data_IF_180323436142
#
_entry.id   IF_180323436142
#
_cell.length_a   1.000
_cell.length_b   1.000
_cell.length_c   1.000
_cell.angle_alpha   90.00
_cell.angle_beta   90.00
_cell.angle_gamma   90.00
#
_symmetry.space_group_name_H-M   'P 1'
#
loop_
_entity.id
_entity.type
_entity.pdbx_description
1 polymer ?
#
# COMPACT_ATOMS: atom_id res chain seq x y z
N UNK A 1 -35.15 28.07 18.60
CA UNK A 1 -34.99 26.96 17.40
C UNK A 1 -33.99 27.11 16.63
N UNK A 2 -32.66 26.34 16.49
CA UNK A 2 -32.06 25.66 15.82
C UNK A 2 -32.32 25.25 14.69
N UNK A 3 -32.79 25.61 13.90
CA UNK A 3 -33.46 24.32 12.31
C UNK A 3 -32.14 23.87 12.17
N UNK A 4 -32.17 22.35 12.51
CA UNK A 4 -31.20 21.52 11.56
C UNK A 4 -31.03 21.43 9.89
N UNK A 5 -30.14 21.79 9.68
CA UNK A 5 -30.12 21.85 8.38
C UNK A 5 -29.89 20.37 7.59
N UNK A 6 -30.16 20.31 6.23
CA UNK A 6 -30.59 19.50 5.46
C UNK A 6 -29.49 19.43 4.01
N UNK A 7 -29.07 18.39 4.34
CA UNK A 7 -28.02 18.46 2.86
C UNK A 7 -28.40 17.12 2.45
N UNK A 8 -29.12 17.34 0.93
CA UNK A 8 -29.22 16.15 -0.21
C UNK A 8 -28.51 15.67 -0.99
N UNK A 9 -28.09 14.66 -1.57
CA UNK A 9 -27.33 13.88 -2.09
C UNK A 9 -27.95 12.72 -3.20
N UNK A 10 -27.78 13.80 -4.22
CA UNK A 10 -28.58 12.55 -5.59
C UNK A 10 -27.16 11.80 -6.33
N UNK A 11 -27.19 10.37 -5.87
CA UNK A 11 -26.11 9.68 -6.53
C UNK A 11 -26.26 9.45 -7.95
N UNK A 12 -27.31 9.49 -8.57
CA UNK A 12 -28.10 8.99 -9.89
C UNK A 12 -27.09 10.10 -10.73
N UNK A 13 -26.84 11.24 -10.32
CA UNK A 13 -26.36 12.18 -11.61
C UNK A 13 -25.17 12.02 -11.96
N UNK A 14 -24.42 11.32 -11.15
CA UNK A 14 -22.84 10.69 -11.29
C UNK A 14 -23.07 9.28 -12.24
N UNK A 15 -23.75 8.79 -12.44
CA UNK A 15 -23.45 7.56 -12.90
C UNK A 15 -22.88 6.13 -12.35
N UNK A 16 -23.23 6.47 -11.45
CA UNK A 16 -23.41 5.60 -10.06
C UNK A 16 -24.65 4.98 -9.56
N UNK A 17 -24.47 3.32 -9.68
CA UNK A 17 -25.53 2.41 -9.21
C UNK A 17 -26.09 2.63 -8.09
N UNK A 18 -27.04 3.30 -7.70
CA UNK A 18 -27.10 3.68 -6.01
C UNK A 18 -27.46 2.55 -5.27
N UNK A 19 -28.16 1.24 -5.70
CA UNK A 19 -28.14 -0.02 -5.07
C UNK A 19 -27.08 -0.75 -4.58
N UNK A 20 -25.93 -0.70 -5.71
CA UNK A 20 -24.20 -1.24 -5.19
C UNK A 20 -23.45 -0.02 -4.83
N UNK A 21 -24.24 1.14 -4.79
CA UNK A 21 -23.29 1.86 -3.10
C UNK A 21 -23.79 1.99 -2.06
N UNK A 22 -25.18 1.68 -2.13
CA UNK A 22 -25.51 1.66 -0.49
C UNK A 22 -25.71 0.10 -0.40
N UNK A 23 -24.53 -0.82 -1.17
CA UNK A 23 -24.70 -2.48 -0.43
C UNK A 23 -26.04 -2.84 0.04
N UNK A 24 -25.77 -4.48 -0.10
CA UNK A 24 -26.93 -5.21 -0.07
C UNK A 24 -27.16 -4.81 1.58
N UNK A 25 -28.93 -4.54 1.61
CA UNK A 25 -29.44 -4.26 2.80
C UNK A 25 -29.08 -2.96 3.66
N UNK A 26 -28.72 -1.88 2.32
CA UNK A 26 -27.69 -0.85 3.02
C UNK A 26 -26.39 -0.39 3.62
N UNK A 27 -25.47 -1.93 4.24
CA UNK A 27 -24.43 -2.58 4.98
C UNK A 27 -23.58 -0.98 4.66
N UNK A 28 -23.45 -0.65 3.65
CA UNK A 28 -21.94 0.67 3.28
C UNK A 28 -22.87 2.06 3.65
N UNK A 29 -24.11 2.07 3.92
CA UNK A 29 -24.86 3.56 4.65
C UNK A 29 -24.70 3.21 5.96
N UNK A 30 -25.08 1.73 6.50
CA UNK A 30 -24.62 1.55 7.78
C UNK A 30 -23.51 1.87 8.62
N UNK A 31 -22.71 0.93 7.69
CA UNK A 31 -21.17 1.44 8.03
C UNK A 31 -20.62 2.88 8.02
N UNK A 32 -20.95 3.81 7.12
CA UNK A 32 -20.90 5.10 7.12
C UNK A 32 -21.84 5.71 8.16
N UNK A 33 -22.47 5.54 8.60
CA UNK A 33 -23.55 6.19 9.70
C UNK A 33 -22.66 5.57 10.83
N UNK A 34 -21.96 4.58 10.75
CA UNK A 34 -21.01 4.56 12.32
C UNK A 34 -19.95 5.50 12.39
N UNK A 35 -19.73 6.38 11.19
CA UNK A 35 -18.57 7.54 11.39
C UNK A 35 -18.77 8.65 11.74
N UNK A 36 -20.06 8.69 11.44
CA UNK A 36 -20.84 9.82 12.10
C UNK A 36 -22.36 9.87 12.60
N UNK A 37 -21.94 9.97 13.88
CA UNK A 37 -22.64 9.45 15.18
C UNK A 37 -23.89 10.26 15.00
N UNK A 38 -23.55 11.69 15.46
CA UNK A 38 -23.92 13.40 15.18
C UNK A 38 -24.95 13.51 14.23
N UNK A 39 -24.97 12.85 12.88
CA UNK A 39 -25.47 13.08 11.91
C UNK A 39 -26.63 11.87 11.56
N UNK A 40 -27.54 12.20 11.44
CA UNK A 40 -29.03 11.14 10.72
C UNK A 40 -28.84 11.16 9.25
N UNK A 41 -28.27 10.26 8.84
CA UNK A 41 -28.01 9.29 7.61
C UNK A 41 -29.44 8.59 6.76
N UNK A 42 -29.98 9.48 5.70
CA UNK A 42 -31.35 8.14 5.85
C UNK A 42 -30.88 8.41 4.04
N UNK A 43 -31.01 6.78 3.68
CA UNK A 43 -31.23 6.82 2.10
C UNK A 43 -32.92 6.47 1.69
N UNK A 44 -32.74 6.51 0.55
CA UNK A 44 -34.23 6.65 0.26
C UNK A 44 -33.94 6.80 -1.19
N UNK A 45 -34.74 5.45 -2.11
CA UNK A 45 -34.19 5.32 -3.70
C UNK A 45 -32.82 5.80 -3.79
N UNK A 46 -32.27 6.46 -4.96
CA UNK A 46 -30.97 6.85 -5.41
C UNK A 46 -30.38 8.06 -4.45
N UNK A 47 -31.12 8.31 -3.44
CA UNK A 47 -30.90 9.62 -2.85
C UNK A 47 -30.17 9.23 -1.72
N UNK A 48 -28.98 10.04 -0.98
CA UNK A 48 -28.53 9.97 0.53
C UNK A 48 -28.51 11.25 1.01
N UNK A 49 -29.52 11.73 2.22
CA UNK A 49 -30.07 12.23 2.90
C UNK A 49 -29.25 12.53 4.21
N UNK A 50 -28.72 13.57 4.62
CA UNK A 50 -28.02 13.73 6.30
C UNK A 50 -28.79 15.04 6.40
N UNK A 51 -28.74 14.89 7.82
CA UNK A 51 -29.16 15.77 8.74
C UNK A 51 -28.45 16.21 10.03
N UNK A 52 -27.98 17.20 10.22
CA UNK A 52 -27.12 17.38 11.59
C UNK A 52 -26.55 18.97 11.38
N UNK A 53 -25.79 18.96 12.30
CA UNK A 53 -25.04 20.94 12.37
C UNK A 53 -24.17 20.79 11.11
N UNK A 54 -23.73 21.70 10.49
CA UNK A 54 -23.74 22.56 8.86
C UNK A 54 -21.98 21.95 9.24
N UNK A 55 -21.59 22.13 9.90
CA UNK A 55 -19.51 21.89 9.65
C UNK A 55 -19.56 20.33 9.73
N UNK A 56 -20.34 19.52 10.54
CA UNK A 56 -20.50 18.10 10.66
C UNK A 56 -21.23 17.79 8.76
N UNK A 57 -22.09 18.24 8.60
CA UNK A 57 -22.55 18.50 7.24
C UNK A 57 -21.42 18.57 5.86
N UNK A 58 -21.17 19.20 6.54
CA UNK A 58 -19.72 19.62 5.33
C UNK A 58 -18.61 18.79 5.18
N UNK A 59 -17.86 18.35 6.34
CA UNK A 59 -17.23 17.05 6.19
C UNK A 59 -18.13 15.49 6.07
N UNK A 60 -19.25 15.57 6.22
CA UNK A 60 -19.95 14.09 5.70
C UNK A 60 -20.13 14.52 4.09
N UNK A 61 -20.40 15.43 3.52
CA UNK A 61 -20.34 15.68 1.89
C UNK A 61 -19.47 15.38 1.52
N UNK A 62 -18.01 15.97 2.12
CA UNK A 62 -16.78 16.27 1.30
C UNK A 62 -16.20 14.23 1.46
N UNK A 63 -16.61 13.45 2.22
CA UNK A 63 -16.13 12.31 2.67
C UNK A 63 -17.14 11.33 1.90
N UNK A 64 -18.40 11.91 2.04
CA UNK A 64 -19.34 11.22 0.84
C UNK A 64 -19.05 11.07 -0.48
N UNK A 65 -18.70 12.53 -1.44
CA UNK A 65 -18.01 12.85 -2.49
C UNK A 65 -17.02 12.00 -3.27
N UNK A 66 -15.99 11.61 -1.86
CA UNK A 66 -14.43 10.89 -2.36
C UNK A 66 -14.99 9.33 -2.47
N UNK A 67 -16.46 9.03 -1.60
CA UNK A 67 -16.48 7.66 -1.93
C UNK A 67 -17.30 7.39 -3.19
N UNK A 68 -17.81 8.09 -3.52
CA UNK A 68 -18.58 8.21 -4.97
C UNK A 68 -18.22 8.09 -6.05
N UNK A 69 -16.98 9.02 -5.91
CA UNK A 69 -15.54 9.49 -6.68
C UNK A 69 -15.06 7.96 -6.67
N UNK A 70 -14.83 7.35 -5.96
CA UNK A 70 -13.88 6.52 -5.94
C UNK A 70 -14.59 5.43 -6.15
N UNK A 71 -16.10 4.97 -6.27
CA UNK A 71 -17.08 4.00 -6.71
C UNK A 71 -16.76 3.78 -8.25
N UNK A 72 -17.10 5.02 -8.67
CA UNK A 72 -17.08 5.45 -10.25
C UNK A 72 -16.07 4.91 -10.86
N UNK A 73 -14.80 5.30 -10.20
CA UNK A 73 -13.75 4.64 -11.09
C UNK A 73 -13.29 3.45 -10.72
N UNK A 74 -13.76 2.66 -9.93
CA UNK A 74 -13.28 1.36 -9.49
C UNK A 74 -14.28 -0.05 -9.53
N UNK A 75 -15.63 1.02 -8.80
CA UNK A 75 -16.93 -0.08 -8.86
C UNK A 75 -16.94 -1.14 -7.74
N UNK A 76 -16.05 -0.66 -6.81
CA UNK A 76 -16.20 -1.77 -6.05
C UNK A 76 -15.97 -0.58 -4.41
N UNK A 77 -16.86 -0.66 -3.68
CA UNK A 77 -17.06 -0.77 -2.38
C UNK A 77 -16.96 -1.53 -0.72
N UNK A 78 -16.27 -1.58 0.00
CA UNK A 78 -16.51 -2.39 1.03
C UNK A 78 -16.31 -1.61 2.37
N UNK A 79 -16.22 -2.46 3.61
CA UNK A 79 -15.68 -1.60 4.78
C UNK A 79 -14.55 -0.98 4.88
N UNK A 80 -13.28 -1.67 4.47
CA UNK A 80 -12.34 -1.17 4.66
C UNK A 80 -11.99 -0.34 3.33
N UNK A 81 -12.44 -0.11 2.69
CA UNK A 81 -12.53 0.95 1.53
C UNK A 81 -13.14 2.28 2.28
N UNK A 82 -14.56 2.16 2.88
CA UNK A 82 -14.94 2.81 3.42
C UNK A 82 -14.33 3.57 4.90
N UNK A 83 -13.75 2.73 5.76
CA UNK A 83 -13.18 3.09 6.60
C UNK A 83 -11.79 4.04 6.40
N UNK A 84 -10.80 3.48 5.21
CA UNK A 84 -10.16 4.31 4.81
C UNK A 84 -9.82 5.38 4.28
N UNK A 85 -11.30 5.59 3.42
CA UNK A 85 -11.80 7.12 2.75
C UNK A 85 -12.17 8.04 4.19
N UNK A 86 -12.56 7.12 4.91
CA UNK A 86 -13.60 8.12 5.79
C UNK A 86 -12.61 8.67 7.03
N UNK A 87 -11.88 7.88 7.63
CA UNK A 87 -10.63 8.33 8.28
C UNK A 87 -9.46 8.88 7.85
N UNK A 88 -9.08 8.95 6.69
CA UNK A 88 -8.56 9.65 5.78
C UNK A 88 -8.59 11.18 6.12
N UNK A 89 -7.11 11.74 6.45
CA UNK A 89 -6.80 13.01 7.19
C UNK A 89 -7.04 14.47 6.11
N UNK A 90 -7.31 15.93 6.69
CA UNK A 90 -7.32 16.51 5.31
C UNK A 90 -6.50 16.58 4.46
N UNK A 91 -5.25 16.56 4.95
CA UNK A 91 -4.27 16.46 3.96
C UNK A 91 -4.01 15.95 2.90
N UNK A 92 -4.56 14.65 3.19
CA UNK A 92 -5.11 13.16 1.91
C UNK A 92 -6.22 13.40 0.63
N UNK A 93 -7.02 14.78 1.70
CA UNK A 93 -7.72 15.68 0.42
C UNK A 93 -7.23 16.14 -0.88
N UNK A 94 -6.38 16.96 -0.29
CA UNK A 94 -6.13 17.66 -1.16
C UNK A 94 -4.97 17.02 -2.45
N UNK A 95 -4.70 15.92 -1.77
CA UNK A 95 -3.85 14.92 -2.69
C UNK A 95 -4.59 13.91 -3.67
N UNK A 96 -5.87 13.86 -3.29
CA UNK A 96 -6.71 12.72 -4.12
C UNK A 96 -7.14 13.97 -5.49
N UNK A 97 -7.45 15.27 -4.80
CA UNK A 97 -7.84 16.28 -5.75
C UNK A 97 -6.95 16.37 -6.57
N UNK A 98 -5.60 16.81 -6.75
CA UNK A 98 -4.55 17.59 -7.11
C UNK A 98 -3.69 16.72 -8.31
N UNK A 99 -4.35 15.25 -8.35
CA UNK A 99 -4.04 14.39 -10.28
C UNK A 99 -2.62 14.38 -10.34
N UNK A 100 -1.61 14.80 -9.18
CA UNK A 100 -0.15 14.87 -9.17
C UNK A 100 0.29 13.28 -8.87
N UNK A 101 0.26 12.10 -9.76
CA UNK A 101 0.95 10.46 -9.51
C UNK A 101 2.01 10.91 -10.04
N UNK A 102 2.75 10.58 -8.67
CA UNK A 102 4.08 10.18 -9.01
C UNK A 102 4.65 8.88 -9.55
N UNK A 103 5.20 8.88 -10.41
CA UNK A 103 5.01 8.02 -11.50
C UNK A 103 6.77 7.37 -10.72
N UNK A 104 6.68 6.44 -10.78
CA UNK A 104 7.95 5.72 -10.12
C UNK A 104 8.92 5.26 -10.73
N UNK A 105 8.19 4.45 -11.61
CA UNK A 105 8.76 3.20 -12.78
C UNK A 105 8.28 3.35 -13.80
N UNK A 106 8.63 2.74 -14.93
CA UNK A 106 8.02 1.88 -16.28
C UNK A 106 8.60 1.09 -15.90
N UNK A 107 7.21 -0.37 -15.45
CA UNK A 107 7.82 -1.90 -15.31
C UNK A 107 7.19 -2.83 -17.05
N UNK A 108 6.64 -3.77 -16.41
CA UNK A 108 6.87 -4.40 -17.86
C UNK A 108 5.69 -4.31 -18.74
N UNK A 109 5.94 -4.41 -20.10
CA UNK A 109 4.89 -4.35 -20.99
C UNK A 109 3.56 -2.79 -21.14
N UNK A 110 5.15 -1.29 -20.80
CA UNK A 110 4.43 -0.47 -20.63
C UNK A 110 3.64 -0.12 -19.52
N UNK A 111 3.73 -0.96 -18.25
CA UNK A 111 3.01 -0.60 -16.96
C UNK A 111 3.35 0.43 -16.39
N UNK A 112 2.73 1.65 -16.15
CA UNK A 112 3.40 2.54 -15.21
C UNK A 112 2.87 2.52 -13.92
N UNK A 113 4.13 2.14 -12.98
CA UNK A 113 4.12 2.09 -11.63
C UNK A 113 4.33 3.13 -10.26
N UNK A 114 3.31 3.65 -10.06
CA UNK A 114 2.66 4.97 -9.91
C UNK A 114 2.84 4.73 -8.20
N UNK A 115 3.46 5.64 -7.29
CA UNK A 115 2.55 5.72 -5.54
C UNK A 115 1.09 6.63 -5.66
N UNK A 116 0.42 5.73 -5.42
CA UNK A 116 -0.74 5.88 -5.57
C UNK A 116 -1.74 5.99 -4.41
N UNK A 117 -0.87 6.54 -3.61
CA UNK A 117 -1.79 7.12 -1.75
C UNK A 117 -0.56 7.99 -1.59
N UNK A 118 -1.07 9.17 -0.45
CA UNK A 118 -0.41 9.81 -0.05
C UNK A 118 1.01 9.22 0.91
N UNK A 119 1.16 7.92 1.54
CA UNK A 119 1.79 7.92 2.25
C UNK A 119 3.13 6.96 0.82
N UNK A 120 2.61 6.41 0.33
CA UNK A 120 3.47 6.20 -0.45
C UNK A 120 4.42 7.12 -1.53
N UNK A 121 3.74 8.58 -1.61
CA UNK A 121 4.17 9.43 -2.00
C UNK A 121 5.50 9.85 -0.57
N UNK A 122 5.18 9.52 0.25
CA UNK A 122 5.63 10.16 1.51
C UNK A 122 6.88 9.16 1.54
N UNK A 123 6.78 7.81 1.30
CA UNK A 123 7.77 6.83 1.10
C UNK A 123 8.80 7.02 0.22
N UNK A 124 8.43 7.61 -1.11
CA UNK A 124 9.43 7.46 -2.37
C UNK A 124 10.11 8.82 -1.93
N UNK A 125 9.66 9.94 -1.54
CA UNK A 125 10.24 11.36 -0.54
C UNK A 125 11.06 11.01 0.17
N UNK A 126 10.88 10.25 1.34
CA UNK A 126 11.64 9.85 2.52
C UNK A 126 13.19 8.74 2.15
N UNK A 127 12.94 8.27 1.45
CA UNK A 127 13.94 7.40 0.82
C UNK A 127 14.86 8.12 -0.23
N UNK A 128 14.39 8.78 -1.04
CA UNK A 128 15.40 10.34 -1.63
C UNK A 128 16.04 11.16 -0.94
N UNK A 129 15.67 11.06 0.81
CA UNK A 129 16.54 12.18 1.64
C UNK A 129 17.11 11.36 2.57
N UNK A 130 17.22 10.00 2.80
CA UNK A 130 17.74 9.12 3.61
C UNK A 130 18.70 8.08 3.30
N UNK A 131 19.18 7.87 4.34
CA UNK A 131 19.87 6.30 3.72
C UNK A 131 19.24 5.29 4.36
N UNK A 132 18.43 5.31 5.29
CA UNK A 132 17.47 4.17 6.20
C UNK A 132 16.01 4.96 6.07
N UNK A 133 14.88 3.90 6.03
CA UNK A 133 13.56 4.49 5.72
C UNK A 133 12.81 3.19 6.67
N UNK A 134 11.71 3.67 7.51
CA UNK A 134 11.52 2.49 8.23
C UNK A 134 9.85 2.46 7.82
N UNK A 135 9.19 2.18 6.66
CA UNK A 135 7.99 1.66 6.21
C UNK A 135 6.97 0.60 7.50
N UNK A 136 6.00 1.65 8.39
CA UNK A 136 5.11 1.26 8.55
C UNK A 136 3.42 1.27 8.25
N UNK A 137 2.73 0.09 8.26
CA UNK A 137 1.75 0.27 7.89
C UNK A 137 0.70 -0.76 7.51
N UNK A 138 -0.59 -1.00 7.82
CA UNK A 138 -1.20 -2.41 7.72
C UNK A 138 -0.68 -3.09 6.58
N UNK A 139 -1.08 -4.74 6.41
CA UNK A 139 -1.02 -5.32 5.12
C UNK A 139 -1.80 -4.75 4.50
N UNK A 140 -1.67 -5.47 2.36
CA UNK A 140 -2.42 -4.63 2.22
C UNK A 140 -2.02 -2.98 1.41
N UNK A 141 -1.44 -2.29 1.70
CA UNK A 141 -1.10 -1.00 1.21
C UNK A 141 0.41 -0.86 0.35
N UNK A 142 0.90 -1.72 -0.21
CA UNK A 142 1.80 -1.75 -0.93
C UNK A 142 3.32 -1.24 -0.62
N UNK A 143 3.37 -0.98 0.59
CA UNK A 143 4.73 -1.11 1.28
C UNK A 143 6.29 -1.91 0.05
N UNK A 144 5.94 -3.25 0.59
CA UNK A 144 7.06 -4.01 -0.45
C UNK A 144 6.97 -3.48 -1.61
N UNK A 145 5.87 -3.82 -2.56
CA UNK A 145 5.97 -3.27 -3.68
C UNK A 145 6.67 -1.84 -3.93
N UNK A 146 6.01 -0.93 -3.46
CA UNK A 146 6.26 0.58 -3.56
C UNK A 146 7.82 0.80 -3.16
N UNK A 147 8.55 0.05 -2.23
CA UNK A 147 9.72 -0.46 -2.22
C UNK A 147 10.73 -0.90 -2.91
N UNK A 148 9.91 -2.05 -3.28
CA UNK A 148 10.53 -2.79 -4.48
C UNK A 148 10.79 -2.13 -6.06
N UNK A 149 9.82 -1.35 -6.18
CA UNK A 149 10.00 -0.15 -7.53
C UNK A 149 10.86 0.75 -7.35
N UNK A 150 11.15 1.51 -6.33
CA UNK A 150 11.81 2.38 -5.77
C UNK A 150 13.40 1.73 -5.84
N UNK A 151 13.30 0.42 -5.77
CA UNK A 151 14.75 -0.26 -5.35
C UNK A 151 15.28 -0.17 -6.98
N UNK A 152 15.01 -0.99 -8.22
CA UNK A 152 14.66 -1.19 -9.40
C UNK A 152 14.88 0.50 -10.05
N UNK A 153 13.90 1.29 -9.46
CA UNK A 153 14.35 2.39 -10.19
C UNK A 153 15.57 3.08 -10.07
N UNK A 154 16.26 2.81 -9.03
CA UNK A 154 17.73 3.08 -8.27
C UNK A 154 18.10 2.16 -8.90
N UNK A 155 18.74 0.95 -9.24
CA UNK A 155 19.15 0.52 -10.36
C UNK A 155 18.71 0.75 -11.39
N UNK A 156 17.81 1.19 -11.98
CA UNK A 156 17.84 1.29 -13.39
C UNK A 156 18.76 2.43 -13.65
N UNK A 157 18.70 3.60 -12.97
CA UNK A 157 19.31 4.88 -12.89
C UNK A 157 21.09 4.81 -12.33
N UNK A 158 21.64 3.64 -12.31
CA UNK A 158 22.86 4.00 -11.65
C UNK A 158 22.93 4.46 -10.36
N UNK A 159 22.25 4.36 -9.75
CA UNK A 159 22.61 5.13 -8.53
C UNK A 159 22.90 3.89 -7.21
N UNK A 160 22.62 2.40 -7.38
CA UNK A 160 23.18 1.27 -6.67
C UNK A 160 23.47 0.59 -7.77
N UNK A 161 24.35 -0.64 -7.62
CA UNK A 161 25.19 -1.50 -8.15
C UNK A 161 24.29 -2.61 -8.05
N UNK A 162 23.03 -2.83 -6.65
CA UNK A 162 23.23 -4.16 -6.55
C UNK A 162 21.60 -3.95 -5.98
N UNK A 163 20.68 -4.77 -6.00
CA UNK A 163 19.37 -4.40 -4.67
C UNK A 163 19.45 -6.20 -4.32
N UNK A 164 19.07 -6.00 -2.92
CA UNK A 164 19.19 -7.25 -2.33
C UNK A 164 17.96 -6.84 -1.13
N UNK A 165 16.99 -8.18 -1.19
CA UNK A 165 15.77 -8.25 -0.83
C UNK A 165 15.95 -9.64 0.06
N UNK A 166 15.60 -9.31 1.35
CA UNK A 166 15.77 -9.94 2.34
C UNK A 166 14.35 -9.82 3.23
N UNK A 167 14.49 -11.35 4.14
CA UNK A 167 12.92 -11.38 4.75
C UNK A 167 13.48 -12.47 5.71
N UNK A 168 13.29 -12.32 7.26
CA UNK A 168 13.00 -13.26 8.51
C UNK A 168 12.12 -15.08 7.64
N UNK A 169 13.17 -15.90 7.75
CA UNK A 169 13.05 -17.19 7.28
C UNK A 169 11.19 -17.50 7.61
N UNK A 170 10.85 -17.15 9.10
CA UNK A 170 10.13 -17.54 9.58
C UNK A 170 9.33 -16.66 9.83
N UNK A 171 7.76 -16.96 9.75
CA UNK A 171 6.72 -16.41 10.50
C UNK A 171 6.72 -16.46 12.14
N UNK A 172 6.48 -15.55 13.05
CA UNK A 172 6.47 -15.70 14.05
C UNK A 172 5.87 -17.03 14.97
N UNK A 173 6.43 -18.42 15.23
CA UNK A 173 5.81 -19.41 15.82
C UNK A 173 5.55 -20.62 14.76
N UNK A 174 6.10 -20.40 13.31
CA UNK A 174 5.99 -21.30 12.20
C UNK A 174 7.23 -22.49 12.60
N UNK A 175 7.40 -23.39 12.98
CA UNK A 175 8.14 -24.31 12.16
C UNK A 175 8.78 -25.10 10.61
N UNK A 176 9.73 -24.52 10.55
CA UNK A 176 10.16 -24.78 9.04
C UNK A 176 10.86 -26.15 9.02
N UNK A 177 10.57 -27.44 10.18
CA UNK A 177 10.46 -28.45 10.04
C UNK A 177 9.47 -29.13 9.50
N UNK A 178 8.55 -28.80 9.30
CA UNK A 178 7.08 -29.81 8.80
C UNK A 178 7.11 -29.91 7.41
N UNK A 179 7.82 -28.61 6.76
CA UNK A 179 7.52 -28.32 5.33
C UNK A 179 8.49 -29.45 4.82
N UNK A 180 8.10 -30.36 3.56
CA UNK A 180 9.06 -31.19 2.59
C UNK A 180 10.12 -29.93 1.98
N UNK A 181 11.39 -30.85 1.56
CA UNK A 181 12.25 -30.41 0.77
C UNK A 181 13.07 -29.74 1.55
N UNK A 182 14.08 -29.21 0.65
CA UNK A 182 15.71 -28.57 0.96
C UNK A 182 15.06 -27.42 1.66
N UNK A 183 16.14 -26.60 2.40
CA UNK A 183 16.05 -25.57 2.80
C UNK A 183 15.64 -24.51 2.11
N UNK A 184 15.78 -24.75 0.67
CA UNK A 184 15.86 -23.49 -0.64
C UNK A 184 14.79 -23.50 -0.75
N UNK A 185 14.32 -25.01 -0.77
CA UNK A 185 12.62 -25.13 -1.04
C UNK A 185 11.58 -25.09 -0.34
N UNK A 186 11.73 -25.32 1.30
CA UNK A 186 10.80 -24.57 2.14
C UNK A 186 10.98 -22.77 2.21
N UNK A 187 11.87 -22.15 1.62
CA UNK A 187 11.72 -20.85 1.93
C UNK A 187 11.82 -20.12 0.65
N UNK A 188 11.50 -21.04 -0.71
CA UNK A 188 10.46 -20.18 -1.19
C UNK A 188 9.18 -19.33 -1.63
N UNK A 189 8.45 -20.07 -1.05
CA UNK A 189 7.12 -19.50 -0.82
C UNK A 189 7.16 -17.83 0.21
N UNK A 190 7.72 -17.95 1.07
CA UNK A 190 7.91 -17.17 1.75
C UNK A 190 8.76 -15.92 1.05
N UNK A 191 9.26 -15.90 0.06
CA UNK A 191 9.99 -14.83 -0.61
C UNK A 191 9.38 -14.54 -2.39
N UNK A 192 8.24 -15.22 -2.67
CA UNK A 192 7.41 -15.13 -3.74
C UNK A 192 6.88 -13.63 -3.79
N UNK A 193 6.54 -13.50 -2.77
CA UNK A 193 6.12 -12.18 -3.08
C UNK A 193 6.96 -11.00 -3.52
N UNK A 194 8.41 -11.15 -3.26
CA UNK A 194 9.32 -10.16 -3.95
C UNK A 194 9.71 -10.72 -5.08
N UNK A 195 9.67 -11.93 -5.56
CA UNK A 195 9.34 -12.36 -6.80
C UNK A 195 8.44 -11.78 -7.87
N UNK A 196 7.19 -12.02 -7.81
CA UNK A 196 5.87 -11.16 -8.11
C UNK A 196 6.23 -9.81 -8.76
N UNK A 197 6.79 -8.96 -7.51
CA UNK A 197 7.11 -7.67 -7.31
C UNK A 197 8.46 -7.18 -8.55
N UNK A 198 9.38 -8.07 -8.59
CA UNK A 198 10.50 -7.89 -9.69
C UNK A 198 9.97 -8.10 -10.48
N UNK A 199 8.83 -9.61 -11.38
CA UNK A 199 8.76 -9.48 -12.36
C UNK A 199 7.63 -8.76 -12.69
N UNK A 200 6.71 -7.95 -12.28
CA UNK A 200 6.19 -6.52 -12.53
C UNK A 200 6.92 -5.51 -13.29
N UNK A 201 8.30 -5.74 -12.76
CA UNK A 201 8.88 -4.37 -13.00
C UNK A 201 10.17 -4.51 -13.87
N UNK A 202 10.60 -5.68 -14.03
CA UNK A 202 11.89 -6.09 -14.95
C UNK A 202 11.23 -7.47 -15.83
N UNK A 203 11.72 -7.09 -17.37
CA UNK A 203 11.27 -8.15 -18.43
C UNK A 203 12.24 -9.62 -17.95
N UNK A 204 11.44 -10.67 -17.36
CA UNK A 204 11.83 -12.05 -17.33
C UNK A 204 13.63 -12.45 -17.45
N UNK A 205 13.93 -12.27 -19.02
CA UNK A 205 15.40 -12.55 -19.26
C UNK A 205 16.22 -11.78 -18.49
N UNK A 206 15.92 -10.20 -18.56
CA UNK A 206 16.87 -9.19 -17.96
C UNK A 206 16.77 -9.47 -16.56
N UNK A 207 15.73 -10.11 -16.10
CA UNK A 207 15.83 -10.38 -14.44
C UNK A 207 16.30 -11.45 -13.99
N UNK A 208 16.31 -12.68 -15.20
CA UNK A 208 16.98 -14.00 -14.42
C UNK A 208 18.59 -13.46 -15.09
N UNK A 209 19.01 -12.86 -16.18
CA UNK A 209 20.97 -12.26 -16.01
C UNK A 209 20.88 -11.26 -14.56
N UNK A 210 20.19 -10.59 -14.54
CA UNK A 210 20.72 -9.88 -12.82
C UNK A 210 20.55 -10.56 -11.69
N UNK A 211 20.08 -12.05 -11.86
CA UNK A 211 19.96 -12.85 -10.70
C UNK A 211 21.41 -13.90 -11.12
N UNK A 212 21.79 -14.57 -12.08
CA UNK A 212 22.80 -15.12 -12.42
C UNK A 212 24.01 -14.20 -11.95
N UNK A 213 23.99 -13.02 -12.62
CA UNK A 213 25.02 -11.94 -12.50
C UNK A 213 25.07 -11.27 -10.89
N UNK A 214 24.30 -12.04 -10.13
CA UNK A 214 24.22 -11.45 -8.38
C UNK A 214 24.18 -9.88 -8.49
N UNK A 215 23.68 -9.35 -9.52
CA UNK A 215 22.97 -8.03 -9.32
C UNK A 215 21.41 -7.50 -8.38
N UNK A 216 20.82 -8.42 -8.70
CA UNK A 216 19.75 -8.50 -8.02
C UNK A 216 19.82 -10.29 -6.93
N UNK A 217 19.87 -10.24 -5.57
CA UNK A 217 19.66 -11.10 -4.59
C UNK A 217 18.44 -11.07 -3.65
N UNK A 218 17.67 -12.15 -3.69
CA UNK A 218 16.62 -13.06 -2.54
C UNK A 218 17.42 -13.70 -1.86
N UNK A 219 17.54 -13.84 -0.67
CA UNK A 219 17.83 -14.45 0.62
C UNK A 219 16.71 -13.74 1.75
N UNK A 220 16.99 -15.49 2.67
CA UNK A 220 16.51 -14.90 4.04
C UNK A 220 17.87 -14.44 4.39
N UNK A 221 17.34 -13.81 5.89
CA UNK A 221 17.80 -12.49 7.37
C UNK A 221 18.92 -13.48 7.40
N UNK A 222 19.15 -14.75 7.60
CA UNK A 222 19.99 -15.50 7.99
C UNK A 222 21.57 -15.28 7.37
N UNK A 223 21.28 -15.78 5.83
CA UNK A 223 21.99 -15.76 5.34
C UNK A 223 23.05 -14.06 4.88
N UNK A 224 22.45 -12.96 5.58
CA UNK A 224 23.02 -11.90 5.83
C UNK A 224 24.20 -11.53 6.59
N UNK A 225 24.37 -12.69 7.45
CA UNK A 225 25.73 -12.99 8.25
C UNK A 225 27.00 -13.00 7.87
N UNK A 226 27.65 -12.09 8.13
CA UNK A 226 29.01 -12.16 7.69
C UNK A 226 29.27 -11.30 6.05
N UNK A 227 28.26 -10.98 5.46
CA UNK A 227 28.25 -10.06 4.36
C UNK A 227 28.60 -8.27 4.63
N UNK A 228 29.23 -7.52 3.58
CA UNK A 228 29.27 -6.44 3.69
C UNK A 228 28.19 -5.46 2.60
N UNK A 229 27.42 -5.03 3.19
CA UNK A 229 26.16 -4.44 1.60
C UNK A 229 26.30 -3.76 1.12
N UNK A 230 27.64 -3.12 0.84
CA UNK A 230 28.20 -2.11 -0.31
C UNK A 230 27.40 -1.90 -1.49
N UNK A 231 26.98 -0.44 -1.70
CA UNK A 231 26.40 0.13 -3.28
C UNK A 231 25.04 -0.56 -3.72
N UNK A 232 24.46 -0.86 -1.90
CA UNK A 232 23.62 -2.04 -2.37
C UNK A 232 22.04 -1.15 -2.05
N UNK A 233 20.81 -1.22 -2.90
CA UNK A 233 19.65 -0.72 -2.59
C UNK A 233 19.02 -2.31 -1.51
N UNK A 234 19.15 -2.23 -0.17
CA UNK A 234 18.83 -3.21 1.03
C UNK A 234 17.24 -2.74 1.09
N UNK A 235 16.36 -3.65 0.87
CA UNK A 235 15.12 -4.24 1.87
C UNK A 235 14.89 -5.30 2.58
N UNK A 236 14.75 -4.76 3.96
CA UNK A 236 14.25 -5.73 5.06
C UNK A 236 12.62 -6.05 5.14
N UNK A 237 11.95 -6.74 4.15
CA UNK A 237 10.69 -6.76 4.43
C UNK A 237 10.20 -7.70 5.48
N UNK A 238 8.94 -7.88 6.04
CA UNK A 238 8.39 -8.09 7.09
C UNK A 238 9.25 -8.34 8.60
N UNK A 239 10.26 -6.62 8.27
CA UNK A 239 11.16 -6.57 9.80
C UNK A 239 10.24 -7.21 10.90
N UNK A 240 9.33 -7.26 10.94
CA UNK A 240 8.91 -7.04 12.63
C UNK A 240 8.78 -8.60 12.88
N UNK A 241 8.95 -9.72 12.19
CA UNK A 241 9.22 -11.14 12.44
C UNK A 241 10.71 -11.13 12.82
N UNK A 242 11.61 -10.09 12.99
CA UNK A 242 12.99 -10.02 13.14
C UNK A 242 13.18 -10.49 15.03
N UNK A 243 14.10 -11.26 15.38
CA UNK A 243 14.56 -11.25 16.69
C UNK A 243 15.30 -9.71 16.95
N UNK A 244 15.83 -9.09 17.77
CA UNK A 244 16.98 -8.61 18.49
C UNK A 244 18.07 -9.05 17.65
N UNK A 245 18.26 -9.97 17.53
CA UNK A 245 20.18 -10.18 17.23
C UNK A 245 19.75 -10.02 16.11
N UNK A 246 18.77 -10.64 15.02
CA UNK A 246 18.57 -10.77 13.81
C UNK A 246 18.52 -9.11 13.45
N UNK A 247 18.08 -8.17 13.96
CA UNK A 247 17.81 -6.55 13.34
C UNK A 247 19.43 -6.11 14.12
N UNK A 248 20.26 -6.28 15.19
CA UNK A 248 21.10 -6.01 15.00
C UNK A 248 22.52 -6.75 13.88
N UNK A 249 22.43 -8.05 13.83
CA UNK A 249 22.89 -8.17 12.88
C UNK A 249 23.17 -7.32 11.48
N UNK A 250 21.90 -7.41 11.01
CA UNK A 250 21.02 -6.35 9.79
C UNK A 250 21.99 -5.24 9.76
N UNK A 251 21.53 -4.38 10.68
CA UNK A 251 21.96 -3.14 10.74
C UNK A 251 23.63 -2.58 10.76
N UNK A 252 24.25 -3.36 11.09
CA UNK A 252 25.63 -3.87 11.32
C UNK A 252 26.49 -4.44 9.71
N UNK A 253 25.50 -4.57 9.13
CA UNK A 253 26.09 -4.95 7.20
C UNK A 253 25.78 -3.60 6.68
N UNK A 254 25.36 -2.70 6.93
CA UNK A 254 25.72 -1.51 6.06
C UNK A 254 26.99 -0.91 6.10
N UNK A 255 27.15 -1.39 4.84
CA UNK A 255 28.48 -0.75 3.73
C UNK A 255 28.08 1.12 3.44
N UNK A 256 29.00 1.15 2.98
CA UNK A 256 29.61 2.58 1.88
C UNK A 256 28.04 2.76 0.94
#
# INVERSE_FOLDING_TARGET
QSGRRQRQMCIRDRGVSAQEFFGHQNTNVQKISKHFPKIKIVARGNTLMAYGEDILLQEFSVKTNMLVSHYGKFNVLNEEIIDRIILADSKEKAFLNDGTEVNILHGVGGKIIKAKTLNQKKLVESIKKNDMVFAIGPAGTGKTYTGVAIAVKALKNKQVKRIILTRPAVEAGENLGFLPGDLNEKLDPYMQPLYDALRDMIPSETLQGYFVKGIIQIAPLAFMRGRTLDNAFVILDEAQNSTHSQMKMFLTRMGK
#
